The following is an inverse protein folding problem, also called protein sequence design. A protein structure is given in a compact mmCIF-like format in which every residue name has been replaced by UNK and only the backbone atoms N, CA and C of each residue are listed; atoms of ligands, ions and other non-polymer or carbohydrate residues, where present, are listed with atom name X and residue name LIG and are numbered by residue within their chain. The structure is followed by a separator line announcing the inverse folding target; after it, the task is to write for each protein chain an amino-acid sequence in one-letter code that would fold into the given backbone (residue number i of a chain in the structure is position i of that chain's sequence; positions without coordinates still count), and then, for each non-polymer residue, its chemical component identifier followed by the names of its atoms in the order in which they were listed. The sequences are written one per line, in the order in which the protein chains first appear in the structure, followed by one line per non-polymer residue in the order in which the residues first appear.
data_IF_869820399514
#
_entry.id   IF_869820399514
#
_cell.length_a   1.000
_cell.length_b   1.000
_cell.length_c   1.000
_cell.angle_alpha   90.00
_cell.angle_beta   90.00
_cell.angle_gamma   90.00
#
_symmetry.space_group_name_H-M   'P 1'
#
loop_
_entity.id
_entity.type
_entity.pdbx_description
1 polymer ?
#
# COMPACT_ATOMS: atom_id res chain seq x y z
N UNK A 1 68.49 16.76 -4.42
CA UNK A 1 67.21 17.17 -3.46
C UNK A 1 65.88 17.84 -4.27
N UNK A 2 65.03 16.64 -4.03
CA UNK A 2 63.80 17.16 -5.00
C UNK A 2 62.92 16.13 -4.26
N UNK A 3 62.41 15.95 -3.16
CA UNK A 3 61.11 14.44 -2.82
C UNK A 3 60.16 14.59 -3.68
N UNK A 4 59.73 13.59 -4.50
CA UNK A 4 58.29 13.44 -4.53
C UNK A 4 57.47 13.22 -3.43
N UNK A 5 56.56 13.84 -3.86
CA UNK A 5 54.98 14.09 -2.73
C UNK A 5 54.04 13.84 -3.38
N UNK A 6 53.94 12.22 -2.77
CA UNK A 6 52.70 11.38 -3.74
C UNK A 6 51.30 11.68 -2.55
N UNK A 7 50.23 12.25 -2.84
CA UNK A 7 49.66 12.46 -2.00
C UNK A 7 48.70 11.28 -2.66
N UNK A 8 47.93 10.11 -1.98
CA UNK A 8 47.23 9.23 -1.87
C UNK A 8 46.00 9.29 -1.75
N UNK A 9 44.86 9.75 -1.69
CA UNK A 9 43.82 10.21 -1.83
C UNK A 9 42.97 8.63 -1.40
N UNK A 10 42.86 8.09 -0.35
CA UNK A 10 41.87 7.33 0.24
C UNK A 10 40.59 7.29 0.41
N UNK A 11 39.63 7.39 -0.60
CA UNK A 11 38.38 7.57 -0.23
C UNK A 11 37.74 6.17 0.21
N UNK A 12 36.78 6.70 1.07
CA UNK A 12 36.50 6.31 2.60
C UNK A 12 35.01 5.77 1.88
N UNK A 13 35.03 4.19 1.50
CA UNK A 13 33.49 4.09 0.99
C UNK A 13 32.66 3.66 2.48
N UNK A 14 31.74 4.67 3.05
CA UNK A 14 30.96 4.40 4.17
C UNK A 14 29.54 3.88 3.52
N UNK A 15 29.88 2.55 4.31
CA UNK A 15 29.11 1.90 4.24
C UNK A 15 27.56 1.69 5.02
N UNK A 16 27.00 2.01 4.89
CA UNK A 16 25.21 2.60 5.36
C UNK A 16 25.05 0.93 5.70
N UNK A 17 25.28 0.79 6.78
CA UNK A 17 24.36 -0.56 7.53
C UNK A 17 23.04 -0.32 7.88
N UNK A 18 22.38 -0.81 7.22
CA UNK A 18 20.95 -0.82 7.39
C UNK A 18 20.47 -2.39 8.77
N UNK A 19 20.83 -1.42 9.62
CA UNK A 19 19.81 -2.41 10.75
C UNK A 19 18.56 -2.88 9.95
N UNK A 20 18.19 -4.24 9.48
CA UNK A 20 16.96 -4.73 9.61
C UNK A 20 16.51 -4.83 11.19
N UNK A 21 15.47 -3.92 11.61
CA UNK A 21 14.65 -4.22 13.08
C UNK A 21 13.95 -5.62 12.75
N UNK A 22 14.50 -6.41 13.98
CA UNK A 22 13.40 -7.62 13.67
C UNK A 22 12.25 -7.12 14.19
N UNK A 23 11.02 -7.05 12.96
CA UNK A 23 9.87 -7.01 13.20
C UNK A 23 9.09 -8.41 14.01
N UNK A 24 8.81 -7.58 15.10
CA UNK A 24 8.14 -8.59 15.72
C UNK A 24 6.78 -8.78 15.90
N UNK A 25 5.84 -10.06 15.53
CA UNK A 25 4.85 -10.50 15.18
C UNK A 25 4.02 -9.27 16.25
N UNK A 26 2.47 -8.44 15.95
CA UNK A 26 1.69 -7.94 16.28
C UNK A 26 0.45 -8.03 16.66
N UNK A 27 0.20 -8.04 17.87
CA UNK A 27 -1.66 -8.39 17.69
C UNK A 27 -2.38 -6.95 17.43
N UNK A 28 -2.89 -7.08 16.07
CA UNK A 28 -3.46 -5.85 15.66
C UNK A 28 -5.36 -6.49 15.51
N UNK A 29 -6.07 -5.51 15.92
CA UNK A 29 -7.64 -6.10 15.69
C UNK A 29 -7.88 -7.58 16.28
N UNK A 30 -7.17 -8.42 17.23
CA UNK A 30 -7.40 -9.23 17.00
C UNK A 30 -6.58 -10.78 16.45
N UNK A 31 -5.60 -9.91 15.16
CA UNK A 31 -5.18 -10.66 14.48
C UNK A 31 -3.64 -10.59 14.48
N UNK A 32 -2.70 -11.81 14.35
CA UNK A 32 -1.51 -11.64 14.23
C UNK A 32 -0.65 -11.33 13.17
N UNK A 33 0.08 -9.87 13.58
CA UNK A 33 0.39 -9.44 11.59
C UNK A 33 2.39 -9.86 12.11
N UNK A 34 2.98 -10.75 11.66
CA UNK A 34 4.26 -10.98 12.04
C UNK A 34 5.54 -10.30 11.66
N UNK A 35 4.58 -9.00 10.18
CA UNK A 35 5.70 -7.86 10.33
C UNK A 35 5.23 -6.74 10.77
N UNK A 36 3.67 -6.50 11.47
CA UNK A 36 3.73 -5.67 12.48
C UNK A 36 3.52 -4.51 11.42
N UNK A 37 3.11 -3.29 11.97
CA UNK A 37 2.37 -2.02 11.20
C UNK A 37 2.85 -1.91 9.57
N UNK A 38 3.91 -2.22 9.31
CA UNK A 38 4.66 -2.62 7.53
C UNK A 38 3.64 -3.42 6.73
N UNK A 39 2.50 -4.43 7.48
CA UNK A 39 1.66 -5.31 6.72
C UNK A 39 0.67 -4.51 5.96
N UNK A 40 0.02 -3.00 6.19
CA UNK A 40 -0.89 -2.11 6.22
C UNK A 40 -0.87 -1.38 4.61
N UNK A 41 -1.86 -1.15 3.85
CA UNK A 41 -2.01 -0.49 2.48
C UNK A 41 -1.41 0.88 3.19
N UNK A 42 -0.77 1.61 2.16
CA UNK A 42 -0.02 3.03 2.33
C UNK A 42 -0.43 3.98 1.23
N UNK A 43 -1.15 3.66 0.20
CA UNK A 43 -1.65 4.55 -1.00
C UNK A 43 -3.14 4.26 -1.21
N UNK A 44 -4.09 5.29 -1.35
CA UNK A 44 -5.03 5.19 -2.44
C UNK A 44 -4.77 5.46 -3.89
N UNK A 45 -4.91 4.30 -4.58
CA UNK A 45 -5.32 4.51 -5.79
C UNK A 45 -6.19 4.66 -6.26
N UNK A 46 -7.27 4.51 -6.12
CA UNK A 46 -8.88 5.09 -6.68
C UNK A 46 -9.94 4.57 -5.77
N UNK A 47 -10.70 5.34 -5.65
CA UNK A 47 -11.96 5.52 -4.37
C UNK A 47 -13.11 5.99 -5.51
N UNK A 48 -13.73 4.85 -5.75
CA UNK A 48 -15.48 5.21 -6.09
C UNK A 48 -16.43 4.71 -5.66
N UNK A 49 -16.91 5.71 -4.88
CA UNK A 49 -18.26 5.11 -3.97
C UNK A 49 -19.71 4.96 -4.94
N UNK A 50 -20.44 3.86 -3.95
CA UNK A 50 -21.80 4.09 -5.00
C UNK A 50 -21.99 3.70 -6.40
N UNK A 51 -21.32 3.28 -6.92
CA UNK A 51 -20.85 2.51 -8.41
C UNK A 51 -22.14 1.97 -9.45
N UNK A 52 -22.97 1.25 -8.26
CA UNK A 52 -24.58 1.00 -8.54
C UNK A 52 -25.39 1.26 -7.84
N UNK A 53 -25.43 2.49 -6.91
CA UNK A 53 -26.55 3.00 -6.45
C UNK A 53 -26.25 4.08 -5.41
N UNK A 54 -26.95 4.21 -4.05
CA UNK A 54 -26.41 5.19 -3.32
C UNK A 54 -24.86 5.50 -2.71
N UNK A 55 -24.85 6.41 -2.55
CA UNK A 55 -23.46 6.69 -2.32
C UNK A 55 -23.51 7.02 -0.38
N UNK A 56 -22.44 6.71 0.16
CA UNK A 56 -22.18 7.18 1.66
C UNK A 56 -22.85 8.43 1.71
N UNK A 57 -23.01 9.09 2.96
CA UNK A 57 -23.00 10.64 3.57
C UNK A 57 -21.37 10.75 3.15
N UNK A 58 -21.63 12.44 3.08
CA UNK A 58 -20.18 12.90 2.74
C UNK A 58 -18.99 12.36 3.56
N UNK A 59 -19.76 12.75 5.15
CA UNK A 59 -18.47 12.90 6.31
C UNK A 59 -17.42 11.00 5.84
N UNK A 60 -18.41 10.09 5.75
CA UNK A 60 -17.80 8.79 5.34
C UNK A 60 -17.01 8.26 4.38
N UNK A 61 -17.07 9.45 3.15
CA UNK A 61 -16.36 9.21 2.04
C UNK A 61 -14.88 9.38 2.03
N UNK A 62 -13.96 9.39 3.62
CA UNK A 62 -12.58 9.73 3.68
C UNK A 62 -12.31 8.89 3.20
N UNK A 63 -11.51 8.02 1.52
CA UNK A 63 -10.96 7.15 1.41
C UNK A 63 -9.56 6.68 2.21
N UNK A 64 -8.79 7.66 2.71
CA UNK A 64 -7.47 7.99 3.11
C UNK A 64 -7.55 7.21 4.80
N UNK A 65 -8.95 7.12 5.13
CA UNK A 65 -9.42 6.81 6.61
C UNK A 65 -8.84 5.05 6.61
N UNK A 66 -8.91 4.15 5.31
CA UNK A 66 -8.67 2.69 5.40
C UNK A 66 -6.96 3.03 5.16
N UNK A 67 -5.97 3.63 5.52
CA UNK A 67 -5.12 3.81 5.10
C UNK A 67 -4.04 2.95 7.19
N UNK A 68 -3.55 2.16 6.70
CA UNK A 68 -2.37 1.88 8.15
C UNK A 68 -3.19 1.56 8.91
N UNK A 69 -2.73 0.97 9.94
CA UNK A 69 -2.87 -0.11 10.71
C UNK A 69 -4.61 0.72 11.13
N UNK A 70 -5.87 -0.24 11.78
CA UNK A 70 -7.20 -0.31 12.23
C UNK A 70 -6.79 1.16 13.29
N UNK A 71 -7.84 1.82 13.17
CA UNK A 71 -8.18 2.81 14.62
C UNK A 71 -9.23 3.61 14.70
N UNK A 72 -10.19 2.64 14.21
CA UNK A 72 -11.79 2.50 14.65
C UNK A 72 -12.09 2.78 16.05
N UNK A 73 -12.63 3.45 16.54
CA UNK A 73 -13.27 3.78 17.90
C UNK A 73 -14.53 4.03 18.28
N UNK A 74 -14.91 3.40 17.64
CA UNK A 74 -16.47 2.82 17.69
C UNK A 74 -17.56 4.64 18.00
N UNK A 75 -16.45 5.84 17.76
CA UNK A 75 -17.15 7.03 17.65
C UNK A 75 -17.98 7.45 16.22
N UNK A 76 -18.82 8.06 15.99
CA UNK A 76 -19.40 8.80 15.13
C UNK A 76 -18.66 9.69 14.48
N UNK A 77 -18.13 10.39 13.11
CA UNK A 77 -17.60 10.94 12.89
C UNK A 77 -18.56 12.91 12.12
N UNK A 78 -18.06 13.90 12.66
CA UNK A 78 -18.59 14.90 12.20
C UNK A 78 -18.37 15.47 10.72
N UNK A 79 -16.90 15.16 10.51
CA UNK A 79 -16.01 15.26 9.09
C UNK A 79 -15.21 14.15 8.60
N UNK A 80 -15.17 13.95 6.97
CA UNK A 80 -14.23 13.17 6.78
C UNK A 80 -12.98 12.80 7.27
N UNK A 81 -12.46 14.32 8.11
CA UNK A 81 -10.83 14.40 8.59
C UNK A 81 -10.92 13.92 10.18
N UNK A 82 -12.31 13.68 10.51
CA UNK A 82 -12.91 13.87 11.88
C UNK A 82 -12.97 11.87 11.77
N UNK A 83 -13.45 11.36 10.67
CA UNK A 83 -13.43 9.55 10.55
C UNK A 83 -12.63 8.43 10.83
N UNK A 84 -12.66 7.37 10.93
CA UNK A 84 -11.51 6.84 11.29
C UNK A 84 -11.84 5.55 9.80
N UNK A 85 -13.12 5.37 9.22
CA UNK A 85 -12.98 4.65 8.26
C UNK A 85 -13.71 5.48 6.97
N UNK A 86 -14.09 4.40 5.71
CA UNK A 86 -14.52 5.41 4.94
C UNK A 86 -15.52 3.88 4.34
N UNK A 87 -16.96 4.51 3.97
CA UNK A 87 -17.51 3.44 3.54
C UNK A 87 -17.56 3.38 1.74
N UNK A 88 -17.90 2.31 1.59
CA UNK A 88 -18.15 2.31 0.37
C UNK A 88 -19.18 2.64 -0.97
N UNK A 89 -20.69 2.41 -0.15
CA UNK A 89 -21.57 3.13 -1.06
C UNK A 89 -22.03 1.44 -1.79
N UNK A 90 -23.18 1.72 -2.41
CA UNK A 90 -23.66 0.20 -2.89
C UNK A 90 -22.84 0.02 -4.30
N UNK A 91 -21.76 -0.45 -4.11
CA UNK A 91 -21.57 -1.75 -5.35
C UNK A 91 -19.88 -0.17 -5.22
N UNK A 92 -19.47 0.32 -4.48
CA UNK A 92 -18.40 1.20 -4.57
C UNK A 92 -17.27 0.29 -4.34
N UNK A 93 -16.37 1.33 -5.23
CA UNK A 93 -15.13 0.59 -5.37
C UNK A 93 -14.11 1.31 -4.14
N UNK A 94 -12.67 1.05 -3.76
CA UNK A 94 -11.89 0.85 -3.28
C UNK A 94 -10.30 0.73 -3.93
N UNK A 95 -9.21 1.33 -4.45
CA UNK A 95 -8.25 0.66 -4.64
C UNK A 95 -7.25 1.18 -3.70
N UNK A 96 -6.40 0.21 -3.00
CA UNK A 96 -5.32 0.33 -2.19
C UNK A 96 -3.97 -0.10 -2.77
N UNK A 97 -2.89 0.38 -2.26
CA UNK A 97 -2.02 -0.03 -2.56
C UNK A 97 -0.42 -0.36 -1.32
N UNK A 98 0.17 -0.92 -1.44
CA UNK A 98 1.44 -1.50 -0.95
C UNK A 98 2.65 -0.33 -1.27
N UNK A 99 3.59 0.10 -0.57
CA UNK A 99 4.33 1.08 -1.00
C UNK A 99 5.87 0.55 -1.23
N UNK A 100 5.75 -0.26 0.52
CA UNK A 100 7.53 -0.79 0.99
C UNK A 100 7.15 -2.03 1.21
N UNK A 101 5.46 -3.12 1.07
CA UNK A 101 5.83 -4.12 1.11
C UNK A 101 4.47 -4.73 -0.45
N UNK A 102 4.75 -5.90 -0.35
CA UNK A 102 3.70 -7.21 -1.33
C UNK A 102 3.44 -8.14 0.13
N UNK A 103 1.96 -8.46 -0.65
CA UNK A 103 1.08 -9.43 -0.08
C UNK A 103 1.63 -11.09 -0.69
N UNK A 104 1.98 -11.55 -0.12
CA UNK A 104 2.45 -13.11 -0.77
C UNK A 104 0.95 -14.15 0.48
N UNK A 105 1.25 -14.89 -0.58
CA UNK A 105 0.96 -16.28 0.12
C UNK A 105 1.69 -16.90 1.13
N UNK A 106 0.80 -17.82 2.25
CA UNK A 106 1.88 -18.40 3.31
C UNK A 106 2.29 -19.97 2.77
N UNK A 107 2.46 -20.34 1.99
CA UNK A 107 2.16 -21.74 1.65
C UNK A 107 1.54 -22.93 2.83
N UNK A 108 0.38 -22.19 3.40
CA UNK A 108 -0.68 -23.18 3.94
C UNK A 108 -2.10 -22.60 4.62
N UNK A 109 -3.08 -23.28 5.11
CA UNK A 109 -4.51 -22.92 5.23
C UNK A 109 -4.47 -22.08 6.14
N UNK A 110 -3.45 -20.63 6.51
CA UNK A 110 -3.57 -19.68 6.75
C UNK A 110 -4.17 -18.29 6.02
N UNK A 111 -5.31 -17.61 6.59
CA UNK A 111 -4.98 -16.15 6.21
C UNK A 111 -4.02 -15.67 5.61
N UNK A 112 -3.92 -14.54 4.42
CA UNK A 112 -2.44 -14.02 3.89
C UNK A 112 -3.09 -12.55 3.87
N UNK A 113 -4.35 -12.70 3.95
CA UNK A 113 -4.73 -11.12 4.15
C UNK A 113 -6.10 -10.81 4.90
N UNK A 114 -6.54 -10.11 5.44
CA UNK A 114 -6.86 -9.15 6.66
C UNK A 114 -7.87 -7.76 5.54
N UNK A 115 -8.93 -7.46 5.59
CA UNK A 115 -10.08 -6.86 5.89
C UNK A 115 -10.34 -6.25 7.36
N UNK A 116 -10.36 -4.82 7.92
CA UNK A 116 -10.67 -4.79 8.61
C UNK A 116 -12.16 -3.36 7.99
N UNK A 117 -13.36 -4.62 8.55
CA UNK A 117 -14.52 -3.72 7.97
C UNK A 117 -14.94 -2.97 9.39
N UNK A 118 -16.13 -2.51 9.79
CA UNK A 118 -16.89 -2.10 10.85
C UNK A 118 -18.29 -2.29 10.34
N UNK A 119 -18.95 -2.25 11.69
CA UNK A 119 -20.32 -2.30 11.79
C UNK A 119 -21.13 -3.19 11.49
N UNK A 120 -22.26 -3.69 11.84
CA UNK A 120 -23.04 -4.76 12.05
C UNK A 120 -23.65 -5.35 11.24
N UNK A 121 -23.87 -4.59 10.24
CA UNK A 121 -24.56 -5.28 9.04
C UNK A 121 -23.55 -5.79 7.64
N UNK A 122 -24.69 -7.57 7.17
CA UNK A 122 -23.30 -8.44 7.10
C UNK A 122 -23.56 -7.70 5.07
N UNK A 123 -22.78 -7.43 4.56
CA UNK A 123 -22.62 -6.79 3.17
C UNK A 123 -21.15 -7.85 2.31
N UNK A 124 -21.86 -8.52 1.83
CA UNK A 124 -20.31 -8.95 0.72
C UNK A 124 -19.67 -8.05 0.25
N UNK A 125 -18.17 -7.98 0.66
CA UNK A 125 -16.99 -6.99 0.03
C UNK A 125 -16.43 -8.30 -1.47
N UNK A 126 -16.10 -8.68 -2.39
CA UNK A 126 -15.26 -8.96 -3.32
C UNK A 126 -14.20 -8.41 -3.19
N UNK A 127 -12.82 -9.26 -3.00
CA UNK A 127 -11.90 -9.02 -3.07
C UNK A 127 -10.90 -9.21 -4.25
N UNK A 128 -10.13 -8.14 -4.78
CA UNK A 128 -9.60 -8.73 -6.07
C UNK A 128 -7.62 -8.19 -5.73
N UNK A 129 -6.75 -9.00 -6.07
CA UNK A 129 -5.47 -8.79 -5.84
C UNK A 129 -4.68 -8.29 -7.01
N UNK A 130 -3.73 -7.49 -7.33
CA UNK A 130 -2.89 -7.27 -8.38
C UNK A 130 -1.58 -7.15 -8.24
N UNK A 131 -0.64 -7.11 -9.07
CA UNK A 131 0.46 -7.15 -9.50
C UNK A 131 0.81 -5.34 -10.00
N UNK A 132 -0.04 -4.64 -10.60
CA UNK A 132 0.09 -3.96 -11.43
C UNK A 132 -0.67 -3.03 -11.85
N UNK A 133 -1.99 -2.82 -10.37
CA UNK A 133 -3.10 -2.31 -10.89
C UNK A 133 -3.62 -2.46 -12.07
N UNK A 134 -3.52 -3.17 -12.91
CA UNK A 134 -4.41 -2.95 -14.48
C UNK A 134 -4.94 -4.90 -14.15
N UNK A 135 -4.03 -5.36 -14.12
CA UNK A 135 -4.73 -6.99 -14.16
C UNK A 135 -5.15 -7.58 -12.96
N UNK A 136 -6.28 -8.01 -12.26
CA UNK A 136 -6.99 -7.82 -11.58
C UNK A 136 -7.34 -9.54 -11.63
N UNK A 137 -6.88 -10.27 -10.43
CA UNK A 137 -7.33 -11.67 -9.96
C UNK A 137 -8.41 -11.42 -8.58
N UNK A 138 -9.48 -12.27 -8.53
CA UNK A 138 -10.30 -12.35 -7.62
C UNK A 138 -9.75 -13.40 -6.76
N UNK A 139 -9.88 -13.12 -5.18
CA UNK A 139 -9.48 -13.97 -4.04
C UNK A 139 -10.68 -14.18 -3.34
N UNK A 140 -11.83 -14.14 -3.65
CA UNK A 140 -13.10 -14.28 -2.99
C UNK A 140 -13.67 -12.37 -2.60
N UNK A 141 -14.32 -13.45 -1.41
CA UNK A 141 -15.36 -11.82 -0.64
C UNK A 141 -15.26 -12.04 0.53
N UNK A 142 -15.57 -10.90 1.28
CA UNK A 142 -15.37 -11.21 2.41
C UNK A 142 -16.98 -10.35 3.15
N UNK A 143 -17.15 -11.10 4.25
CA UNK A 143 -18.62 -10.61 4.34
C UNK A 143 -18.90 -11.31 5.71
N UNK A 144 -19.67 -10.11 6.53
CA UNK A 144 -20.22 -11.05 8.29
C UNK A 144 -19.38 -11.10 9.33
N UNK A 145 -18.76 -12.39 9.29
CA UNK A 145 -17.90 -12.70 10.25
C UNK A 145 -16.25 -13.34 9.35
N UNK A 146 -16.17 -13.27 8.28
CA UNK A 146 -15.15 -13.98 7.48
C UNK A 146 -14.49 -12.69 7.62
N UNK A 147 -13.40 -11.96 7.52
CA UNK A 147 -12.40 -11.00 7.42
C UNK A 147 -11.37 -11.08 7.11
N UNK A 148 -10.40 -12.66 6.62
CA UNK A 148 -9.32 -12.90 6.21
C UNK A 148 -9.61 -13.71 5.08
N UNK A 149 -8.61 -14.14 4.58
CA UNK A 149 -8.49 -14.75 2.90
C UNK A 149 -7.41 -15.23 2.79
N UNK A 150 -7.20 -16.54 2.95
CA UNK A 150 -6.05 -17.52 2.79
C UNK A 150 -6.06 -17.14 0.98
N UNK A 151 -4.96 -16.82 0.33
CA UNK A 151 -4.61 -16.74 -1.16
C UNK A 151 -4.14 -17.87 -1.60
N UNK A 152 -3.72 -18.55 -0.78
CA UNK A 152 -2.96 -20.31 -1.00
C UNK A 152 -3.95 -20.77 -1.83
N UNK A 153 -5.37 -20.78 -1.13
CA UNK A 153 -6.62 -21.92 -1.74
C UNK A 153 -6.91 -21.11 -3.02
N UNK A 154 -5.85 -19.77 -3.70
CA UNK A 154 -6.42 -19.79 -5.46
C UNK A 154 -5.20 -19.94 -6.14
N UNK A 155 -4.20 -20.84 -5.07
CA UNK A 155 -2.98 -21.37 -5.59
C UNK A 155 -2.32 -20.20 -6.27
N UNK A 156 -1.93 -19.39 -5.37
CA UNK A 156 -0.91 -18.49 -4.83
C UNK A 156 0.25 -18.69 -3.83
N UNK A 157 1.08 -18.56 -3.95
CA UNK A 157 2.20 -19.16 -2.86
C UNK A 157 2.70 -17.61 -2.47
N UNK A 158 4.31 -18.23 -1.55
CA UNK A 158 4.89 -17.22 -1.05
C UNK A 158 6.05 -16.70 -1.84
N UNK A 159 6.05 -17.22 -3.16
CA UNK A 159 6.73 -16.17 -4.71
C UNK A 159 5.66 -15.48 -5.10
N UNK A 160 4.63 -14.94 -5.24
CA UNK A 160 3.63 -14.12 -4.90
C UNK A 160 4.00 -12.83 -4.37
N UNK A 161 3.06 -12.07 -5.41
CA UNK A 161 3.92 -10.34 -5.08
C UNK A 161 3.07 -9.42 -5.89
N UNK A 162 1.87 -9.57 -4.89
CA UNK A 162 0.64 -8.71 -5.24
C UNK A 162 1.03 -6.64 -4.35
N UNK A 163 0.71 -6.33 -4.73
CA UNK A 163 1.14 -4.57 -4.14
C UNK A 163 -0.10 -4.22 -4.26
N UNK A 164 -1.61 -4.50 -4.92
CA UNK A 164 -2.72 -4.21 -5.02
C UNK A 164 -3.66 -4.79 -4.58
N UNK A 165 -4.63 -4.29 -3.63
CA UNK A 165 -5.45 -5.04 -3.21
C UNK A 165 -6.83 -3.97 -3.87
N UNK A 166 -7.97 -4.55 -4.59
CA UNK A 166 -9.15 -3.85 -4.70
C UNK A 166 -10.43 -4.21 -3.97
N UNK A 167 -10.78 -3.42 -3.03
CA UNK A 167 -12.31 -3.83 -2.49
C UNK A 167 -13.60 -3.41 -3.68
N UNK A 168 -14.22 -4.18 -3.42
CA UNK A 168 -15.77 -3.74 -4.32
C UNK A 168 -16.77 -4.73 -3.30
N UNK A 169 -17.91 -3.61 -3.06
CA UNK A 169 -19.01 -3.67 -2.52
C UNK A 169 -20.16 -4.72 -3.27
N UNK A 170 -20.40 -5.64 -3.04
CA UNK A 170 -21.75 -6.60 -3.53
C UNK A 170 -22.71 -5.79 -3.49
N UNK A 171 -23.49 -5.23 -4.68
CA UNK A 171 -24.50 -4.34 -4.85
C UNK A 171 -25.67 -5.26 -4.55
N UNK A 172 -26.91 -4.70 -3.96
CA UNK A 172 -27.99 -5.25 -3.80
C UNK A 172 -27.83 -5.91 -2.51
N UNK A 173 -26.88 -5.92 -1.36
CA UNK A 173 -26.92 -6.36 -0.26
C UNK A 173 -26.61 -5.37 0.95
N UNK A 174 -27.15 -6.11 1.72
CA UNK A 174 -27.01 -5.05 2.86
C UNK A 174 -28.06 -3.58 2.84
N UNK A 175 -27.27 -2.47 3.23
CA UNK A 175 -28.26 -1.42 2.96
C UNK A 175 -28.30 -0.36 2.24
N UNK A 176 -29.20 -0.22 1.67
CA UNK A 176 -29.30 0.28 0.17
C UNK A 176 -29.68 1.82 0.37
N UNK A 177 -29.41 2.95 1.91
CA UNK A 177 -29.76 3.79 1.51
C UNK A 177 -29.38 3.87 3.05
N UNK A 178 -28.65 5.67 3.51
CA UNK A 178 -28.58 5.81 4.81
C UNK A 178 -26.51 6.24 4.50
N UNK A 179 -26.12 7.00 6.00
CA UNK A 179 -24.97 7.96 5.76
C UNK A 179 -23.68 6.90 5.53
N UNK A 180 -24.20 5.76 6.20
CA UNK A 180 -22.80 4.48 5.88
C UNK A 180 -23.74 3.49 5.02
N UNK A 181 -23.24 3.42 4.27
CA UNK A 181 -24.12 2.56 3.02
C UNK A 181 -22.65 1.27 2.27
N UNK A 182 -23.09 0.18 2.21
CA UNK A 182 -21.73 -0.52 1.62
C UNK A 182 -20.86 -0.84 2.90
N UNK A 183 -19.95 -1.47 1.82
CA UNK A 183 -18.69 -2.22 2.75
C UNK A 183 -18.02 -1.18 3.81
N UNK A 184 -17.56 -0.74 4.99
CA UNK A 184 -17.35 0.05 5.78
C UNK A 184 -15.87 -0.10 6.49
N UNK A 185 -14.60 0.28 5.55
CA UNK A 185 -13.53 0.13 5.29
C UNK A 185 -12.55 0.71 6.57
N UNK A 186 -12.11 0.16 7.50
CA UNK A 186 -11.07 0.65 8.89
C UNK A 186 -9.47 0.75 8.01
N UNK A 187 -9.44 -0.40 8.02
CA UNK A 187 -7.91 -0.95 7.16
C UNK A 187 -7.84 -2.09 6.16
N UNK A 188 -6.52 -2.33 5.58
CA UNK A 188 -6.80 -3.25 4.88
C UNK A 188 -5.01 -4.14 4.88
N UNK A 189 -4.66 -5.02 6.02
CA UNK A 189 -3.80 -5.89 6.11
C UNK A 189 -3.19 -6.79 5.25
N UNK A 190 -2.18 -7.12 4.79
CA UNK A 190 -1.43 -8.60 4.59
C UNK A 190 -0.48 -8.92 5.58
N UNK A 191 -1.39 -10.09 6.05
CA UNK A 191 0.02 -11.19 6.80
C UNK A 191 0.51 -11.81 6.81
N UNK A 192 0.24 -12.29 5.79
CA UNK A 192 1.44 -13.07 4.60
C UNK A 192 2.08 -11.88 3.83
N UNK A 193 3.44 -11.36 4.60
CA UNK A 193 4.07 -10.26 3.20
C UNK A 193 5.82 -9.99 3.28
N UNK A 194 6.19 -9.22 2.26
CA UNK A 194 7.65 -9.09 2.33
C UNK A 194 7.60 -7.66 1.91
N UNK A 195 8.29 -7.37 2.90
CA UNK A 195 9.48 -6.11 2.19
C UNK A 195 9.88 -6.02 0.95
N UNK A 196 9.66 -4.98 0.14
CA UNK A 196 10.20 -4.94 -1.01
C UNK A 196 11.17 -3.57 -0.98
N UNK A 197 12.47 -3.36 -1.35
CA UNK A 197 13.11 -1.96 -1.44
C UNK A 197 12.68 -1.34 -2.15
N UNK A 198 12.16 0.01 -1.58
CA UNK A 198 11.87 1.14 -2.03
C UNK A 198 13.21 1.70 -3.02
N UNK A 199 13.10 1.71 -3.90
CA UNK A 199 14.55 1.71 -4.73
C UNK A 199 14.24 3.64 -4.55
N UNK A 200 14.71 4.43 -4.10
CA UNK A 200 14.74 6.11 -4.14
C UNK A 200 14.85 5.65 -5.86
N UNK A 201 13.93 6.83 -5.97
CA UNK A 201 14.26 7.04 -7.52
C UNK A 201 15.79 7.22 -7.87
N UNK A 202 16.31 6.49 -8.67
CA UNK A 202 18.07 6.64 -8.66
C UNK A 202 18.82 8.11 -8.98
N UNK A 203 19.65 8.61 -8.71
CA UNK A 203 20.11 9.74 -8.85
C UNK A 203 20.02 10.00 -10.41
N UNK A 204 19.91 8.85 -11.14
CA UNK A 204 19.34 9.12 -12.85
C UNK A 204 18.81 10.62 -13.11
N UNK A 205 18.82 11.53 -12.42
CA UNK A 205 18.52 12.97 -12.64
C UNK A 205 19.63 13.81 -12.42
N UNK A 206 20.20 13.59 -11.52
CA UNK A 206 21.73 14.14 -11.18
C UNK A 206 22.75 13.43 -11.92
N UNK A 207 22.26 12.07 -12.65
CA UNK A 207 23.69 11.64 -13.51
C UNK A 207 23.47 12.48 -14.73
N UNK A 208 22.38 12.15 -15.28
CA UNK A 208 21.59 13.14 -16.51
C UNK A 208 22.16 14.71 -16.40
N UNK A 209 21.62 15.61 -15.49
CA UNK A 209 21.70 17.21 -15.02
C UNK A 209 23.71 16.78 -15.04
N UNK A 210 24.39 16.09 -14.56
CA UNK A 210 25.86 15.83 -14.46
C UNK A 210 26.23 15.92 -15.09
N UNK A 211 25.99 14.69 -16.69
CA UNK A 211 26.18 14.32 -17.81
C UNK A 211 26.18 15.74 -18.94
N UNK A 212 24.72 16.40 -18.95
CA UNK A 212 24.60 17.18 -19.59
C UNK A 212 25.72 18.14 -19.57
N UNK A 213 25.71 18.65 -18.20
CA UNK A 213 26.49 19.70 -17.47
C UNK A 213 27.67 19.77 -17.42
N UNK A 214 28.58 18.77 -17.78
CA UNK A 214 30.02 17.80 -17.76
C UNK A 214 30.20 18.05 -19.43
N UNK A 215 29.33 17.71 -20.17
CA UNK A 215 29.56 17.87 -21.95
C UNK A 215 29.25 19.08 -22.09
N UNK A 216 28.40 19.56 -21.45
CA UNK A 216 28.39 21.50 -21.96
C UNK A 216 29.43 22.34 -21.72
N UNK A 217 30.19 21.92 -20.57
CA UNK A 217 31.13 22.59 -20.01
C UNK A 217 32.50 22.19 -20.59
N UNK A 218 32.27 21.06 -21.43
CA UNK A 218 33.66 20.46 -22.02
C UNK A 218 33.80 21.31 -23.24
N UNK A 219 32.31 21.43 -24.03
CA UNK A 219 32.30 22.29 -25.61
C UNK A 219 32.51 23.99 -25.29
N UNK A 220 31.99 24.47 -23.99
CA UNK A 220 32.51 25.74 -23.61
C UNK A 220 34.01 26.35 -23.42
N UNK A 221 34.73 25.30 -22.82
CA UNK A 221 35.85 25.77 -22.85
C UNK A 221 36.91 25.26 -24.21
N UNK A 222 36.09 24.44 -25.26
CA UNK A 222 36.86 24.51 -26.19
C UNK A 222 37.05 25.68 -27.13
N UNK A 223 35.47 26.47 -26.97
CA UNK A 223 35.23 27.13 -27.66
C UNK A 223 36.69 28.42 -26.90
N UNK A 224 36.80 28.90 -25.83
CA UNK A 224 37.80 30.07 -25.44
C UNK A 224 38.76 30.20 -25.52
N UNK A 225 39.46 28.82 -25.89
CA UNK A 225 40.86 28.34 -26.03
C UNK A 225 41.08 28.88 -27.57
N UNK A 226 40.07 28.79 -28.14
CA UNK A 226 40.26 28.87 -29.85
C UNK A 226 39.92 30.34 -30.49
N UNK A 227 39.43 31.32 -29.47
CA UNK A 227 39.20 32.68 -29.42
C UNK A 227 41.29 33.76 -28.59
#
# INVERSE_FOLDING_TARGET
MSKRWMRALAGGAVAALLSAGSANAVLIGGVEFPQGAVSFADSVISYQPGLAGADPGLNWQGAFNALGVPNFTGAGCSSQIDCTYVSLGVGGALVLRFDDNVLTGSDSDADDLWIFEIGPDVEDTTVDVSVDGVTWLSVGSVGGSTRGIDIDFFGYDSSSAFRYVRLIDVAGEGAQSGATVGADIDAVGAISTRAVAVVPEPGTWALMIMGFGLAGAGLRSRRQAVA
#
